data_IF_787576385593
#
_entry.id   IF_787576385593
#
_cell.length_a   1.000
_cell.length_b   1.000
_cell.length_c   1.000
_cell.angle_alpha   90.00
_cell.angle_beta   90.00
_cell.angle_gamma   90.00
#
_symmetry.space_group_name_H-M   'P 1'
#
loop_
_entity.id
_entity.type
_entity.pdbx_description
1 polymer ?
#
# COMPACT_ATOMS: atom_id res chain seq x y z
N UNK A 1 20.37 29.43 -0.96
CA UNK A 1 21.08 29.35 -2.46
C UNK A 1 19.90 28.93 -3.68
N UNK A 2 19.00 27.97 -3.87
CA UNK A 2 18.23 28.46 -4.57
C UNK A 2 17.10 29.20 -4.61
N UNK A 3 15.96 29.22 -3.50
CA UNK A 3 14.88 30.29 -2.80
C UNK A 3 15.44 31.49 -2.85
N UNK A 4 16.59 31.84 -3.01
CA UNK A 4 17.19 33.60 -3.35
C UNK A 4 17.62 33.38 -4.05
N UNK A 5 17.79 32.52 -5.44
CA UNK A 5 18.22 32.89 -7.10
C UNK A 5 16.51 32.94 -7.45
N UNK A 6 15.37 32.47 -7.18
CA UNK A 6 14.34 32.95 -6.88
C UNK A 6 13.66 34.18 -6.97
N UNK A 7 14.09 34.88 -5.50
CA UNK A 7 13.48 36.55 -4.91
C UNK A 7 14.58 37.56 -6.11
N UNK A 8 16.07 37.03 -6.59
CA UNK A 8 16.26 37.77 -7.43
C UNK A 8 16.34 37.74 -9.03
N UNK A 9 15.24 37.09 -9.29
CA UNK A 9 14.35 37.25 -10.59
C UNK A 9 15.16 36.49 -11.26
N UNK A 10 16.08 35.57 -10.70
CA UNK A 10 17.09 35.06 -11.79
C UNK A 10 16.28 33.65 -12.02
N UNK A 11 15.99 33.15 -11.49
CA UNK A 11 15.41 31.60 -12.13
C UNK A 11 14.92 31.55 -13.09
N UNK A 12 14.75 31.93 -14.19
CA UNK A 12 14.34 32.05 -15.65
C UNK A 12 15.96 31.81 -16.18
N UNK A 13 16.80 32.20 -15.92
CA UNK A 13 18.55 31.77 -16.36
C UNK A 13 19.04 30.76 -15.76
N UNK A 14 18.46 29.88 -14.72
CA UNK A 14 18.69 29.07 -14.41
C UNK A 14 17.91 27.62 -14.74
N UNK A 15 17.13 27.77 -15.56
CA UNK A 15 16.24 26.63 -16.32
C UNK A 15 15.39 26.34 -15.10
N UNK A 16 15.04 27.09 -14.27
CA UNK A 16 13.68 26.69 -13.14
C UNK A 16 12.13 27.01 -13.93
N UNK A 17 11.56 26.17 -14.56
CA UNK A 17 10.25 25.98 -14.90
C UNK A 17 9.27 27.22 -13.82
N UNK A 18 9.10 27.89 -14.24
CA UNK A 18 7.36 29.03 -13.89
C UNK A 18 8.05 30.58 -13.82
N UNK A 19 6.68 30.75 -14.33
CA UNK A 19 6.31 32.32 -15.38
C UNK A 19 6.47 33.00 -14.29
N UNK A 20 6.34 32.76 -12.71
CA UNK A 20 6.22 33.56 -11.94
C UNK A 20 7.52 33.29 -10.47
N UNK A 21 8.11 34.46 -9.65
CA UNK A 21 8.49 33.69 -8.23
C UNK A 21 7.91 32.50 -7.51
N UNK A 22 6.77 32.83 -7.85
CA UNK A 22 5.71 31.64 -6.60
C UNK A 22 6.22 30.50 -7.44
N UNK A 23 5.64 30.24 -8.94
CA UNK A 23 6.08 28.95 -9.13
C UNK A 23 7.04 28.84 -9.84
N UNK A 24 7.83 29.18 -9.51
CA UNK A 24 9.71 28.78 -9.09
C UNK A 24 10.06 28.08 -7.92
N UNK A 25 9.45 28.70 -7.07
CA UNK A 25 9.26 28.37 -5.50
C UNK A 25 8.73 26.55 -5.60
N UNK A 26 7.62 27.16 -6.15
CA UNK A 26 6.76 25.77 -6.18
C UNK A 26 7.43 24.38 -7.17
N UNK A 27 8.13 24.48 -7.77
CA UNK A 27 9.67 23.88 -8.61
C UNK A 27 10.32 23.38 -7.97
N UNK A 28 11.04 24.11 -7.55
CA UNK A 28 12.21 23.97 -6.75
C UNK A 28 11.79 23.15 -5.65
N UNK A 29 10.48 23.16 -4.86
CA UNK A 29 10.26 21.96 -4.18
C UNK A 29 9.66 21.31 -4.14
N UNK A 30 9.04 20.77 -5.44
CA UNK A 30 8.99 19.89 -6.32
C UNK A 30 10.39 18.82 -6.49
N UNK A 31 11.23 19.58 -6.52
CA UNK A 31 12.50 19.11 -7.01
C UNK A 31 12.87 18.46 -5.96
N UNK A 32 12.88 18.89 -4.98
CA UNK A 32 13.38 18.77 -3.38
C UNK A 32 12.41 17.88 -2.99
N UNK A 33 11.55 17.07 -3.32
CA UNK A 33 9.93 16.42 -3.07
C UNK A 33 10.16 15.39 -4.11
N UNK A 34 11.16 15.08 -4.63
CA UNK A 34 11.05 14.05 -5.61
C UNK A 34 10.80 12.80 -4.71
N UNK A 35 9.72 12.34 -4.85
CA UNK A 35 8.53 11.18 -4.72
C UNK A 35 7.16 11.21 -4.93
N UNK A 36 6.67 12.08 -5.81
CA UNK A 36 5.33 11.89 -6.85
C UNK A 36 5.67 10.80 -7.99
N UNK A 37 6.14 9.69 -8.05
CA UNK A 37 5.89 8.33 -8.13
C UNK A 37 3.99 8.27 -8.60
N UNK A 38 3.39 7.94 -9.55
CA UNK A 38 2.00 7.56 -9.53
C UNK A 38 1.96 6.95 -8.37
N UNK A 39 0.12 6.77 -8.17
CA UNK A 39 -0.41 6.10 -7.44
C UNK A 39 -0.64 4.84 -8.09
N UNK A 40 0.34 4.29 -8.79
CA UNK A 40 0.45 2.47 -8.87
C UNK A 40 0.17 2.29 -7.63
N UNK A 41 -0.92 1.49 -7.83
CA UNK A 41 -1.39 0.90 -6.24
C UNK A 41 -0.25 0.08 -6.22
N UNK A 42 -0.47 -0.30 -4.48
CA UNK A 42 0.05 -1.26 -3.89
C UNK A 42 1.48 0.09 -3.36
N UNK A 43 1.50 0.42 -2.25
CA UNK A 43 2.70 0.09 -1.19
C UNK A 43 1.56 0.18 0.43
N UNK A 44 1.22 -0.22 1.34
CA UNK A 44 0.38 -0.27 2.62
C UNK A 44 1.75 0.14 3.82
N UNK A 45 2.35 1.52 3.16
CA UNK A 45 3.11 2.04 4.88
C UNK A 45 2.23 2.56 5.23
N UNK A 46 1.36 2.41 6.12
CA UNK A 46 0.50 3.51 6.29
C UNK A 46 0.83 3.27 8.15
N UNK A 47 1.63 4.25 9.20
CA UNK A 47 1.92 4.09 10.48
C UNK A 47 0.27 4.23 10.93
N UNK A 48 -0.78 3.35 11.62
CA UNK A 48 -1.08 3.95 11.77
C UNK A 48 -2.54 2.54 12.58
N UNK A 49 -2.46 2.84 14.43
CA UNK A 49 -3.29 2.26 14.88
C UNK A 49 -2.60 0.89 15.48
N UNK A 50 -2.71 0.69 17.00
CA UNK A 50 -2.15 -0.41 17.38
C UNK A 50 -3.20 -1.71 17.63
N UNK A 51 -3.19 -2.07 16.91
CA UNK A 51 -4.22 -3.50 16.02
C UNK A 51 -3.42 -4.40 15.30
N UNK A 52 -2.96 -5.37 15.45
CA UNK A 52 -1.60 -6.45 15.07
C UNK A 52 -2.02 -6.08 13.60
N UNK A 53 -0.58 -5.66 12.91
CA UNK A 53 -0.87 -5.47 11.62
C UNK A 53 -0.03 -6.65 10.69
N UNK A 54 -1.13 -7.65 10.63
CA UNK A 54 -1.19 -8.42 9.69
C UNK A 54 -0.75 -8.11 8.39
N UNK A 55 -0.98 -7.42 7.75
CA UNK A 55 -0.40 -7.07 6.68
C UNK A 55 1.18 -6.14 6.48
N UNK A 56 1.62 -5.65 7.83
CA UNK A 56 3.16 -5.20 8.07
C UNK A 56 3.72 -6.49 8.08
N UNK A 57 3.29 -7.57 8.97
CA UNK A 57 3.99 -8.85 9.18
C UNK A 57 4.11 -9.52 8.03
N UNK A 58 3.41 -9.83 7.09
CA UNK A 58 3.10 -10.08 5.82
C UNK A 58 4.52 -9.55 4.48
N UNK A 59 3.93 -8.10 4.29
CA UNK A 59 5.15 -7.26 3.78
C UNK A 59 6.25 -7.31 4.43
N UNK A 60 6.84 -7.69 5.57
CA UNK A 60 7.99 -7.38 6.05
C UNK A 60 8.58 -9.43 5.83
N UNK A 61 8.13 -10.06 6.37
CA UNK A 61 8.21 -11.52 5.61
C UNK A 61 8.76 -11.87 4.24
N UNK A 62 8.12 -11.09 3.39
CA UNK A 62 7.76 -11.08 2.24
C UNK A 62 9.31 -10.70 1.73
N UNK A 63 9.41 -8.92 2.38
CA UNK A 63 10.74 -8.80 1.92
C UNK A 63 12.37 -9.33 2.35
N UNK A 64 11.84 -10.28 3.68
CA UNK A 64 13.04 -11.06 3.90
C UNK A 64 13.22 -11.74 3.51
N UNK A 65 12.11 -12.69 2.85
CA UNK A 65 12.15 -14.17 1.93
C UNK A 65 12.46 -13.76 0.38
N UNK A 66 12.67 -12.61 0.31
CA UNK A 66 13.04 -12.15 -1.42
C UNK A 66 11.65 -12.77 -2.17
N UNK A 67 10.46 -12.38 -1.26
CA UNK A 67 9.02 -12.62 -2.31
C UNK A 67 8.74 -11.66 -2.89
N UNK A 68 7.43 -11.43 -4.00
CA UNK A 68 6.99 -10.73 -4.67
C UNK A 68 5.94 -10.05 -3.94
N UNK A 69 5.50 -8.37 -3.85
CA UNK A 69 4.88 -8.22 -2.46
C UNK A 69 3.38 -8.26 -2.64
N UNK A 70 3.29 -8.50 -1.57
CA UNK A 70 1.54 -8.81 -1.51
C UNK A 70 0.63 -8.04 -2.14
N UNK A 71 -0.29 -8.23 -3.04
CA UNK A 71 -1.11 -7.52 -3.69
C UNK A 71 -2.92 -7.50 -2.81
N UNK A 72 -3.14 -6.68 -2.52
CA UNK A 72 -4.68 -6.26 -1.75
C UNK A 72 -5.82 -6.24 -2.85
N UNK A 73 -6.61 -6.80 -2.90
CA UNK A 73 -8.47 -6.06 -4.20
C UNK A 73 -8.99 -6.76 -2.75
N UNK A 74 -9.75 -5.11 -2.39
CA UNK A 74 -11.01 -5.02 -1.42
C UNK A 74 -12.46 -5.01 -2.44
N UNK A 75 -12.99 -6.44 -2.46
CA UNK A 75 -14.53 -5.79 -3.41
C UNK A 75 -15.48 -6.05 -2.16
N UNK A 76 -16.46 -5.01 -2.09
CA UNK A 76 -17.71 -5.22 -1.69
C UNK A 76 -18.88 -5.77 -2.41
N UNK A 77 -19.20 -6.38 -1.18
CA UNK A 77 -20.48 -7.38 -2.12
C UNK A 77 -21.50 -7.21 -1.14
N UNK A 78 -23.07 -7.54 -1.11
CA UNK A 78 -24.39 -7.33 -0.81
C UNK A 78 -24.85 -6.32 -0.46
N UNK A 79 -26.39 -6.61 0.17
CA UNK A 79 -27.55 -5.73 0.29
C UNK A 79 -27.05 -4.52 1.50
N UNK A 80 -27.94 -3.44 1.05
CA UNK A 80 -27.28 -2.44 1.99
C UNK A 80 -27.43 -2.82 3.32
N UNK A 81 -28.30 -3.79 3.77
CA UNK A 81 -28.45 -4.31 5.22
C UNK A 81 -27.91 -5.41 5.68
N UNK A 82 -26.62 -5.77 4.63
CA UNK A 82 -26.01 -7.31 5.01
C UNK A 82 -24.63 -7.23 4.13
N UNK A 83 -23.73 -5.65 4.36
CA UNK A 83 -22.50 -5.52 3.38
C UNK A 83 -21.65 -6.42 4.08
N UNK A 84 -20.90 -6.95 2.97
CA UNK A 84 -19.62 -7.57 3.25
C UNK A 84 -18.69 -7.54 2.32
N UNK A 85 -17.41 -6.87 3.17
CA UNK A 85 -16.15 -6.49 2.04
C UNK A 85 -15.31 -7.75 2.23
N UNK A 86 -14.94 -8.71 0.97
CA UNK A 86 -14.22 -9.49 0.63
C UNK A 86 -13.51 -8.92 0.29
N UNK A 87 -11.65 -9.00 1.06
CA UNK A 87 -10.11 -9.10 0.34
C UNK A 87 -9.43 -9.90 0.17
N UNK A 88 -9.18 -9.85 -1.18
CA UNK A 88 -8.13 -10.81 -1.69
C UNK A 88 -7.18 -10.39 -1.76
N UNK A 89 -5.99 -11.27 -1.63
CA UNK A 89 -4.44 -11.00 -0.75
C UNK A 89 -3.81 -12.25 -2.00
N UNK A 90 -2.84 -11.79 -2.75
CA UNK A 90 -2.41 -12.30 -3.83
C UNK A 90 -0.35 -12.22 -3.54
N UNK A 91 0.26 -13.09 -3.38
CA UNK A 91 1.36 -13.26 -2.90
C UNK A 91 2.02 -14.44 -3.76
N UNK A 92 3.18 -14.46 -4.47
CA UNK A 92 4.06 -15.70 -5.01
C UNK A 92 3.67 -16.79 -5.64
N UNK A 93 2.26 -16.49 -6.36
CA UNK A 93 1.24 -17.66 -6.90
C UNK A 93 0.15 -17.99 -5.77
N UNK A 94 0.48 -17.71 -4.70
CA UNK A 94 -0.59 -18.00 -3.30
C UNK A 94 -1.80 -16.93 -3.70
N UNK A 95 -2.84 -17.58 -3.70
CA UNK A 95 -3.96 -16.57 -3.32
C UNK A 95 -4.57 -17.04 -1.97
N UNK A 96 -5.50 -15.72 -1.35
CA UNK A 96 -6.44 -16.01 -0.13
C UNK A 96 -6.99 -15.07 -0.30
N UNK A 97 -8.18 -15.00 0.41
CA UNK A 97 -9.64 -14.44 0.30
C UNK A 97 -10.14 -14.28 2.08
N UNK A 98 -9.88 -13.06 2.45
CA UNK A 98 -10.66 -12.36 3.93
C UNK A 98 -12.10 -11.73 3.69
N UNK A 99 -12.98 -12.68 4.42
CA UNK A 99 -14.63 -11.96 4.38
C UNK A 99 -14.60 -11.69 5.40
N UNK A 100 -15.56 -10.55 5.66
CA UNK A 100 -15.97 -9.48 6.88
C UNK A 100 -17.28 -8.51 6.59
N UNK A 101 -17.64 -8.43 8.11
CA UNK A 101 -18.59 -7.27 8.05
C UNK A 101 -17.27 -5.26 8.06
N UNK A 102 -16.65 -5.52 7.93
CA UNK A 102 -15.66 -4.23 7.81
C UNK A 102 -14.63 -4.48 6.93
N UNK A 103 -14.00 -3.37 6.21
CA UNK A 103 -12.67 -3.33 5.46
C UNK A 103 -11.86 -3.49 6.02
N UNK A 104 -11.37 -3.08 7.59
CA UNK A 104 -10.19 -3.66 7.69
C UNK A 104 -9.98 -5.08 8.75
N UNK A 105 -11.24 -5.49 8.83
CA UNK A 105 -11.02 -7.21 9.59
C UNK A 105 -10.92 -7.50 8.19
N UNK A 106 -11.50 -7.35 7.44
CA UNK A 106 -11.69 -8.14 5.69
C UNK A 106 -9.78 -8.22 5.65
N UNK A 107 -9.16 -7.24 5.60
CA UNK A 107 -7.52 -7.26 5.02
C UNK A 107 -7.14 -7.94 6.36
N UNK A 108 -7.47 -7.69 7.63
CA UNK A 108 -6.51 -8.22 8.76
C UNK A 108 -7.03 -9.99 8.17
N UNK A 109 -7.89 -10.38 8.18
CA UNK A 109 -7.95 -11.69 8.02
C UNK A 109 -7.42 -12.40 6.76
N UNK A 110 -7.12 -11.89 5.50
CA UNK A 110 -6.93 -11.99 3.93
C UNK A 110 -5.09 -11.83 4.33
N UNK A 111 -4.54 -11.08 5.56
CA UNK A 111 -3.40 -10.86 5.92
C UNK A 111 -2.62 -11.99 6.61
N UNK A 112 -4.01 -12.18 7.74
CA UNK A 112 -3.11 -13.62 9.07
C UNK A 112 -3.09 -14.87 7.99
N UNK A 113 -4.26 -15.00 7.16
CA UNK A 113 -4.39 -16.71 6.11
C UNK A 113 -3.24 -16.85 5.14
N UNK A 114 -2.22 -15.41 4.59
CA UNK A 114 -1.27 -15.08 3.64
C UNK A 114 -0.52 -15.32 4.68
N UNK A 115 -0.02 -15.13 5.48
CA UNK A 115 0.76 -15.28 6.84
C UNK A 115 1.26 -16.37 6.88
N UNK A 116 0.13 -16.92 7.39
CA UNK A 116 -0.16 -18.33 8.02
C UNK A 116 0.33 -19.74 6.53
N UNK A 117 0.29 -19.25 5.44
CA UNK A 117 0.28 -19.83 4.26
C UNK A 117 1.65 -19.99 3.54
N UNK A 118 2.26 -18.64 3.93
CA UNK A 118 3.56 -18.44 3.65
C UNK A 118 4.42 -19.16 4.84
N UNK A 119 4.25 -18.90 6.03
CA UNK A 119 5.06 -20.06 7.20
C UNK A 119 4.82 -21.04 7.33
N UNK A 120 3.43 -21.99 6.48
CA UNK A 120 3.34 -23.28 6.69
C UNK A 120 3.37 -23.66 5.56
N UNK A 121 3.42 -22.92 4.33
CA UNK A 121 3.56 -23.55 3.23
C UNK A 121 5.18 -23.85 2.81
N UNK A 122 5.85 -23.93 3.50
CA UNK A 122 7.36 -24.57 3.51
C UNK A 122 7.36 -25.85 3.92
N UNK A 123 5.54 -26.61 4.23
CA UNK A 123 5.85 -27.73 5.30
C UNK A 123 4.12 -28.41 4.50
N UNK A 124 4.10 -28.19 3.04
CA UNK A 124 2.65 -28.96 3.16
C UNK A 124 1.35 -27.91 2.67
N UNK A 125 1.13 -28.45 1.36
CA UNK A 125 -0.86 -28.31 0.61
C UNK A 125 -2.31 -28.87 1.63
N UNK A 126 -2.97 -27.50 1.70
CA UNK A 126 -3.93 -27.95 2.01
C UNK A 126 -4.50 -27.77 3.37
N UNK A 127 -4.99 -26.49 3.45
CA UNK A 127 -6.43 -26.86 4.24
C UNK A 127 -7.15 -24.67 3.85
N UNK A 128 -8.61 -25.34 3.30
CA UNK A 128 -9.29 -24.46 3.11
C UNK A 128 -10.23 -23.73 4.57
N UNK A 129 -10.00 -22.62 4.65
CA UNK A 129 -10.57 -22.34 5.86
C UNK A 129 -11.82 -21.74 5.74
N UNK A 130 -13.18 -22.68 5.88
CA UNK A 130 -14.17 -22.45 6.40
C UNK A 130 -14.48 -21.82 7.50
N UNK A 131 -15.39 -20.33 6.97
CA UNK A 131 -15.45 -19.54 7.60
C UNK A 131 -17.29 -19.19 8.02
N UNK A 132 -17.35 -20.38 9.08
CA UNK A 132 -18.47 -20.41 9.72
C UNK A 132 -18.67 -20.62 11.19
N UNK A 133 -18.47 -19.40 12.02
CA UNK A 133 -19.33 -19.44 12.97
C UNK A 133 -20.38 -18.63 13.32
#
# INVERSE_FOLDING_TARGET
MLHEMIEKDRYSEFGIPGSTKEEAHQAVNALLCGDSREPSEEDPSSPGSQNENYSGKLLQLCQRKSFELPQYSVVEEGPPNDRIYTTTCKVVGQEVKGVAKQKKASKNIASQKMLEILMKGVADMNEEPSLDK
#
